data_IF_695964435150
#
_entry.id   IF_695964435150
#
_cell.length_a   1.000
_cell.length_b   1.000
_cell.length_c   1.000
_cell.angle_alpha   90.00
_cell.angle_beta   90.00
_cell.angle_gamma   90.00
#
_symmetry.space_group_name_H-M   'P 1'
#
loop_
_entity.id
_entity.type
_entity.pdbx_description
1 polymer ?
#
# COMPACT_ATOMS: atom_id res chain seq x y z
N UNK A 1 -17.11 -0.50 -29.94
CA UNK A 1 -15.88 -0.06 -30.55
C UNK A 1 -15.23 0.77 -29.78
N UNK A 2 -14.43 0.53 -29.39
CA UNK A 2 -13.48 2.08 -28.35
C UNK A 2 -12.95 2.52 -29.47
N UNK A 3 -12.22 3.76 -29.14
CA UNK A 3 -11.66 4.67 -30.29
C UNK A 3 -10.45 4.42 -29.85
N UNK A 4 -9.20 4.07 -30.86
CA UNK A 4 -8.18 3.78 -30.53
C UNK A 4 -7.74 4.78 -31.74
N UNK A 5 -6.64 5.31 -31.09
CA UNK A 5 -5.24 6.43 -31.57
C UNK A 5 -3.87 5.55 -31.10
N UNK A 6 -2.92 6.13 -32.42
CA UNK A 6 -1.76 5.60 -32.48
C UNK A 6 -0.65 6.90 -31.77
N UNK A 7 0.24 5.41 -30.99
CA UNK A 7 1.71 6.61 -29.85
C UNK A 7 2.48 6.01 -30.57
N UNK A 8 2.80 7.20 -31.62
CA UNK A 8 4.47 7.15 -32.04
C UNK A 8 5.35 8.11 -31.21
N UNK A 9 6.36 7.36 -30.49
CA UNK A 9 7.64 8.06 -29.79
C UNK A 9 9.29 7.53 -30.43
N UNK A 10 10.28 7.80 -30.30
CA UNK A 10 11.45 7.58 -30.66
C UNK A 10 11.75 7.13 -29.77
N UNK A 11 12.60 5.60 -29.65
CA UNK A 11 12.76 5.21 -28.59
C UNK A 11 14.23 4.40 -28.46
N UNK A 12 15.35 5.09 -27.84
CA UNK A 12 16.41 3.72 -27.83
C UNK A 12 16.32 2.88 -28.52
N UNK A 13 17.23 2.23 -29.44
CA UNK A 13 17.93 0.77 -29.94
C UNK A 13 17.34 -0.29 -29.39
N UNK A 14 18.06 0.13 -28.29
CA UNK A 14 18.43 -1.35 -27.14
C UNK A 14 17.20 -1.75 -26.55
N UNK A 15 16.22 -0.44 -25.81
CA UNK A 15 14.65 -0.42 -25.36
C UNK A 15 13.56 -1.46 -26.59
N UNK A 16 13.56 -0.86 -27.56
CA UNK A 16 13.11 -1.06 -28.69
C UNK A 16 13.38 -2.79 -29.28
N UNK A 17 14.48 -3.40 -28.96
CA UNK A 17 14.85 -4.40 -29.17
C UNK A 17 14.21 -5.06 -27.90
N UNK A 18 14.60 -4.90 -26.36
CA UNK A 18 13.71 -5.74 -25.55
C UNK A 18 12.59 -5.87 -25.63
N UNK A 19 11.50 -4.75 -25.88
CA UNK A 19 9.95 -4.40 -26.07
C UNK A 19 9.51 -5.53 -27.60
N UNK A 20 10.43 -5.92 -28.31
CA UNK A 20 10.25 -6.48 -29.66
C UNK A 20 10.71 -7.85 -28.66
N UNK A 21 11.21 -8.19 -28.23
CA UNK A 21 11.54 -9.41 -27.80
C UNK A 21 10.69 -10.33 -26.68
N UNK A 22 10.16 -9.44 -25.54
CA UNK A 22 9.20 -9.75 -24.62
C UNK A 22 7.86 -10.26 -25.49
N UNK A 23 7.52 -9.05 -26.39
CA UNK A 23 5.90 -9.18 -26.76
C UNK A 23 6.24 -10.53 -28.08
N UNK A 24 7.24 -11.09 -28.34
CA UNK A 24 7.25 -12.28 -28.54
C UNK A 24 7.00 -13.26 -27.86
N UNK A 25 7.65 -13.26 -26.97
CA UNK A 25 7.22 -14.80 -25.79
C UNK A 25 6.61 -14.77 -25.35
N UNK A 26 5.70 -13.23 -25.26
CA UNK A 26 4.09 -13.58 -25.18
C UNK A 26 3.04 -13.23 -25.82
N UNK A 27 3.79 -13.46 -26.91
CA UNK A 27 2.61 -13.92 -28.20
C UNK A 27 1.78 -12.21 -28.54
N UNK A 28 2.00 -11.38 -28.47
CA UNK A 28 1.43 -10.12 -28.22
C UNK A 28 2.01 -9.32 -29.47
N UNK A 29 1.17 -8.86 -30.22
CA UNK A 29 1.33 -7.86 -31.17
C UNK A 29 1.69 -6.56 -30.36
N UNK A 30 2.39 -5.50 -30.76
CA UNK A 30 3.26 -4.11 -30.69
C UNK A 30 2.06 -3.54 -29.24
N UNK A 31 0.71 -3.48 -30.33
CA UNK A 31 -0.29 -2.70 -29.95
C UNK A 31 -0.88 -3.38 -28.46
N UNK A 32 -0.58 -4.81 -28.57
CA UNK A 32 -0.81 -4.93 -27.35
C UNK A 32 -0.12 -4.78 -26.21
N UNK A 33 0.52 -5.13 -26.66
CA UNK A 33 2.10 -5.32 -25.43
C UNK A 33 2.05 -3.65 -24.62
N UNK A 34 2.26 -2.79 -25.48
CA UNK A 34 2.27 -1.10 -25.19
C UNK A 34 0.77 -0.59 -24.74
N UNK A 35 -0.27 -1.32 -24.71
CA UNK A 35 -1.34 -1.53 -24.13
C UNK A 35 -1.27 -1.81 -22.75
N UNK A 36 -1.06 -2.89 -22.34
CA UNK A 36 -0.58 -3.62 -21.71
C UNK A 36 0.69 -2.87 -20.25
N UNK A 37 1.55 -3.06 -21.09
CA UNK A 37 2.49 -2.04 -20.24
C UNK A 37 1.92 -0.61 -19.92
N UNK A 38 1.24 -0.10 -20.57
CA UNK A 38 0.15 1.44 -20.51
C UNK A 38 -0.64 1.04 -19.16
N UNK A 39 -1.29 -0.22 -19.53
CA UNK A 39 -2.49 -0.54 -18.35
C UNK A 39 -1.25 -0.48 -16.69
N UNK A 40 -0.33 -1.16 -16.80
CA UNK A 40 0.31 -1.96 -16.03
C UNK A 40 0.80 -0.60 -15.15
N UNK A 41 1.40 0.51 -16.37
CA UNK A 41 2.21 2.13 -15.96
C UNK A 41 1.16 2.88 -14.86
N UNK A 42 -0.42 2.93 -15.66
CA UNK A 42 -1.19 3.61 -15.11
C UNK A 42 -2.35 2.72 -13.58
N UNK A 43 -2.00 1.89 -14.20
CA UNK A 43 -3.19 0.60 -13.06
C UNK A 43 -2.20 0.64 -11.70
N UNK A 44 -1.13 0.39 -12.15
CA UNK A 44 -0.08 -0.48 -11.16
C UNK A 44 1.10 0.85 -10.73
N UNK A 45 1.54 1.79 -11.60
CA UNK A 45 2.39 2.54 -11.58
C UNK A 45 1.59 4.16 -11.19
N UNK A 46 0.59 4.32 -11.37
CA UNK A 46 0.10 5.75 -11.13
C UNK A 46 -1.00 4.88 -9.51
N UNK A 47 -1.63 4.63 -9.21
CA UNK A 47 -2.16 4.17 -7.79
C UNK A 47 -1.58 3.79 -6.50
N UNK A 48 -0.50 3.07 -6.97
CA UNK A 48 0.66 2.51 -6.15
C UNK A 48 1.89 3.27 -5.62
N UNK A 49 1.80 4.43 -6.54
CA UNK A 49 2.81 5.36 -6.48
C UNK A 49 2.27 6.47 -5.78
N UNK A 50 1.11 7.00 -5.79
CA UNK A 50 0.60 8.18 -4.90
C UNK A 50 1.05 8.50 -3.55
N UNK A 51 2.11 9.19 -3.64
CA UNK A 51 2.58 10.40 -2.16
C UNK A 51 3.40 9.35 -1.63
N UNK A 52 4.57 9.05 -0.83
CA UNK A 52 5.72 8.78 -0.31
C UNK A 52 4.96 9.59 1.38
N UNK A 53 3.58 9.35 1.37
CA UNK A 53 2.84 9.75 2.58
C UNK A 53 2.04 8.77 3.78
N UNK A 54 1.93 7.37 2.81
CA UNK A 54 1.04 6.58 3.20
C UNK A 54 2.17 4.72 3.08
N UNK A 55 2.46 4.33 3.90
CA UNK A 55 2.85 2.37 3.64
C UNK A 55 1.70 1.51 3.93
N UNK A 56 1.66 0.81 3.31
CA UNK A 56 0.34 -0.47 3.38
C UNK A 56 0.94 -1.31 4.51
N UNK A 57 0.34 -1.56 5.34
CA UNK A 57 0.55 -2.61 6.23
C UNK A 57 -0.76 -4.34 6.26
N UNK A 58 0.36 -5.25 5.46
CA UNK A 58 -0.69 -6.51 5.55
C UNK A 58 -0.11 -7.77 6.14
N UNK A 59 -0.76 -7.82 6.77
CA UNK A 59 -0.50 -9.02 7.52
C UNK A 59 -1.47 -10.32 8.18
N UNK A 60 -0.96 -12.10 8.36
CA UNK A 60 -2.36 -12.49 7.86
C UNK A 60 -2.85 -12.87 9.80
N UNK A 61 -4.23 -12.88 9.46
CA UNK A 61 -4.72 -13.56 10.63
C UNK A 61 -5.62 -14.68 10.70
N UNK A 62 -5.87 -15.23 12.09
CA UNK A 62 -6.81 -16.48 11.75
C UNK A 62 -8.04 -16.56 11.11
N UNK A 63 -8.58 -17.18 11.05
CA UNK A 63 -10.06 -16.92 10.38
C UNK A 63 -11.36 -16.85 11.14
N UNK A 64 -11.01 -17.49 12.48
CA UNK A 64 -12.14 -16.84 13.60
C UNK A 64 -11.84 -15.62 13.91
N UNK A 65 -10.53 -14.96 14.16
CA UNK A 65 -10.19 -13.77 14.43
C UNK A 65 -11.13 -12.75 13.26
N UNK A 66 -10.57 -12.77 12.39
CA UNK A 66 -11.39 -11.86 11.48
C UNK A 66 -12.62 -11.89 11.44
N UNK A 67 -13.80 -12.83 11.11
CA UNK A 67 -14.73 -12.97 11.53
C UNK A 67 -15.15 -12.11 12.85
N UNK A 68 -14.92 -12.14 13.57
CA UNK A 68 -14.91 -11.95 14.85
C UNK A 68 -15.15 -10.06 14.45
N UNK A 69 -14.07 -9.97 14.02
CA UNK A 69 -13.89 -8.22 13.91
C UNK A 69 -14.46 -7.70 12.94
N UNK A 70 -15.20 -8.66 11.51
CA UNK A 70 -16.30 -8.06 11.01
C UNK A 70 -17.50 -7.88 11.93
N UNK A 71 -18.12 -9.08 12.36
CA UNK A 71 -19.13 -8.77 13.53
C UNK A 71 -19.14 -7.31 14.24
N UNK A 72 -17.93 -7.18 14.68
CA UNK A 72 -17.63 -6.19 15.45
C UNK A 72 -18.12 -4.41 15.17
N UNK A 73 -17.22 -4.86 13.95
CA UNK A 73 -17.28 -3.56 12.94
C UNK A 73 -19.00 -3.44 12.68
N UNK A 74 -19.51 -4.72 12.24
CA UNK A 74 -21.48 -4.28 11.55
C UNK A 74 -21.89 -3.36 12.65
N UNK A 75 -21.65 -4.66 14.22
CA UNK A 75 -22.11 -3.84 14.88
C UNK A 75 -22.11 -1.92 15.23
N UNK A 76 -20.73 -1.54 15.04
CA UNK A 76 -20.29 -0.21 15.85
C UNK A 76 -20.42 0.75 14.59
N UNK A 77 -21.04 0.26 13.50
CA UNK A 77 -20.43 0.93 11.95
C UNK A 77 -19.63 1.38 12.13
N UNK A 78 -18.36 0.52 12.69
CA UNK A 78 -16.78 1.19 12.00
C UNK A 78 -16.57 1.05 10.36
N UNK A 79 -15.29 1.69 10.17
CA UNK A 79 -14.91 1.18 8.85
C UNK A 79 -13.42 0.34 9.24
N UNK A 80 -12.98 -0.80 8.84
CA UNK A 80 -12.58 -1.78 9.09
C UNK A 80 -10.86 -0.64 9.00
N UNK A 81 -10.74 0.33 8.78
CA UNK A 81 -9.29 1.13 8.29
C UNK A 81 -9.06 1.98 9.33
N UNK A 82 -9.81 2.57 9.76
CA UNK A 82 -10.83 3.27 11.35
C UNK A 82 -10.35 2.42 12.27
N UNK A 83 -11.16 2.13 12.64
CA UNK A 83 -10.60 0.78 13.68
C UNK A 83 -9.26 0.22 14.14
N UNK A 84 -8.63 -0.19 12.68
CA UNK A 84 -7.09 -0.43 12.71
C UNK A 84 -6.32 0.63 12.92
N UNK A 85 -6.24 1.94 12.19
CA UNK A 85 -5.49 2.49 12.81
C UNK A 85 -6.06 3.14 14.32
N UNK A 86 -7.16 3.56 14.57
CA UNK A 86 -7.29 4.06 16.30
C UNK A 86 -6.35 3.21 17.41
N UNK A 87 -6.78 1.77 16.79
CA UNK A 87 -5.96 0.72 17.83
C UNK A 87 -4.50 0.87 18.06
N UNK A 88 -4.07 1.12 16.59
CA UNK A 88 -2.35 1.52 16.86
C UNK A 88 -2.16 2.68 17.41
N UNK A 89 -2.92 3.72 17.13
CA UNK A 89 -2.68 4.89 18.11
C UNK A 89 -3.08 5.62 19.28
N UNK A 90 -3.39 4.32 19.55
CA UNK A 90 -4.46 4.08 21.20
C UNK A 90 -3.04 2.77 21.85
N UNK A 91 -2.09 2.19 21.05
CA UNK A 91 -1.09 1.20 21.48
C UNK A 91 0.15 1.87 21.68
N UNK A 92 0.12 2.77 20.47
CA UNK A 92 1.11 3.56 20.60
C UNK A 92 1.64 4.93 21.90
N UNK A 93 0.19 5.48 22.06
CA UNK A 93 -0.28 6.68 23.10
C UNK A 93 0.01 5.97 24.10
N UNK A 94 0.04 4.68 24.84
CA UNK A 94 -0.24 3.94 26.46
C UNK A 94 1.30 3.44 26.68
N UNK A 95 1.76 3.29 24.76
CA UNK A 95 3.66 3.27 24.93
C UNK A 95 4.29 4.19 25.07
N UNK A 96 4.13 5.59 24.62
CA UNK A 96 4.46 6.53 25.13
C UNK A 96 4.01 7.48 26.38
N UNK A 97 2.95 6.96 26.87
CA UNK A 97 3.31 7.54 27.97
C UNK A 97 3.23 7.12 29.24
N UNK A 98 3.82 5.32 28.96
CA UNK A 98 4.29 4.91 29.83
C UNK A 98 5.86 4.89 29.93
N UNK A 99 6.85 5.63 28.81
CA UNK A 99 7.78 6.40 28.99
C UNK A 99 7.98 7.72 29.45
N UNK A 100 6.98 8.34 30.10
CA UNK A 100 6.60 9.56 30.20
C UNK A 100 7.18 9.59 32.20
N UNK A 101 6.82 7.76 32.43
CA UNK A 101 6.70 7.84 34.19
C UNK A 101 7.74 7.51 34.46
N UNK A 102 8.81 7.93 34.51
CA UNK A 102 10.06 7.29 34.73
C UNK A 102 11.21 7.83 35.57
N UNK A 103 11.04 9.12 36.15
CA UNK A 103 11.83 10.08 36.43
C UNK A 103 11.34 11.49 37.23
N UNK A 104 10.33 11.22 38.12
CA UNK A 104 9.74 12.30 39.00
C UNK A 104 9.22 11.94 40.04
N UNK A 105 9.98 11.10 41.25
CA UNK A 105 10.03 11.49 42.58
C UNK A 105 11.39 10.74 43.28
N UNK A 106 12.14 11.27 44.57
CA UNK A 106 11.77 13.30 45.42
C UNK A 106 13.18 12.91 46.15
N UNK A 107 13.38 14.04 46.77
CA UNK A 107 14.50 13.94 47.38
C UNK A 107 14.97 13.27 48.86
N UNK A 108 15.80 12.75 49.63
CA UNK A 108 16.31 12.47 50.44
C UNK A 108 17.75 12.83 51.17
N UNK A 109 17.34 14.19 51.58
CA UNK A 109 17.99 14.18 52.57
C UNK A 109 18.22 13.76 53.84
N UNK A 110 19.50 13.42 54.09
CA UNK A 110 20.03 13.19 55.29
C UNK A 110 21.57 12.82 55.24
N UNK A 111 22.93 13.27 56.23
CA UNK A 111 22.52 14.13 57.26
C UNK A 111 24.14 14.50 57.56
#
# INVERSE_FOLDING_TARGET
MENRKNLCAMIPEALHAQARTEQEQMNLTLSQYVEMVLKEHFENGGKNMANGTTRTLAFQVPEELFERVKAHLKATGLNQKEFVIGLIEKALQEAEAGQGQGTAEAPQENS
#
